data_IF_454438969546
#
_entry.id   IF_454438969546
#
_cell.length_a   1.000
_cell.length_b   1.000
_cell.length_c   1.000
_cell.angle_alpha   90.00
_cell.angle_beta   90.00
_cell.angle_gamma   90.00
#
_symmetry.space_group_name_H-M   'P 1'
#
loop_
_entity.id
_entity.type
_entity.pdbx_description
1 polymer ?
#
# COMPACT_ATOMS: atom_id res chain seq x y z
N UNK A 1 -2.61 6.66 -1.66
CA UNK A 1 -2.60 5.24 -1.22
C UNK A 1 -3.73 5.73 0.09
N UNK A 2 -3.65 4.92 1.64
CA UNK A 2 -4.08 5.15 2.52
C UNK A 2 -3.14 5.12 4.00
N UNK A 3 -3.56 6.05 5.01
CA UNK A 3 -2.67 6.31 6.00
C UNK A 3 -3.94 5.17 6.91
N UNK A 4 -3.70 5.15 8.52
CA UNK A 4 -4.12 4.53 9.25
C UNK A 4 -5.68 5.11 9.56
N UNK A 5 -5.55 6.53 9.83
CA UNK A 5 -6.88 7.20 10.54
C UNK A 5 -6.73 8.77 9.78
N UNK A 6 -5.65 8.92 9.55
CA UNK A 6 -5.60 10.34 8.80
C UNK A 6 -5.13 10.76 7.78
N UNK A 7 -6.31 12.06 6.72
CA UNK A 7 -5.88 12.08 5.18
C UNK A 7 -4.71 13.46 5.80
N UNK A 8 -3.62 12.79 4.62
CA UNK A 8 -2.81 14.09 4.73
C UNK A 8 -1.67 14.80 5.81
N UNK A 9 -2.11 13.97 6.89
CA UNK A 9 -1.03 13.89 8.39
C UNK A 9 0.45 13.51 7.96
N UNK A 10 0.76 14.55 6.79
CA UNK A 10 2.35 13.35 6.44
C UNK A 10 3.78 14.28 5.94
N UNK A 11 3.12 15.48 7.32
CA UNK A 11 4.44 16.67 7.36
C UNK A 11 5.84 15.78 8.08
N UNK A 12 6.72 15.18 7.23
CA UNK A 12 8.13 14.86 7.82
C UNK A 12 9.07 15.30 8.72
N UNK A 13 8.57 17.22 8.80
CA UNK A 13 9.21 17.90 9.83
C UNK A 13 8.83 17.32 11.00
N UNK A 14 7.66 17.13 11.49
CA UNK A 14 7.22 16.72 12.83
C UNK A 14 7.99 15.59 13.48
N UNK A 15 8.35 14.79 12.60
CA UNK A 15 9.31 13.42 12.92
C UNK A 15 10.47 14.25 13.77
N UNK A 16 11.27 14.79 13.21
CA UNK A 16 12.38 15.30 14.04
C UNK A 16 12.42 16.26 15.66
N UNK A 17 10.79 16.62 16.12
CA UNK A 17 10.78 17.08 17.44
C UNK A 17 10.61 16.12 18.71
N UNK A 18 11.49 16.75 19.53
CA UNK A 18 12.11 15.52 20.59
C UNK A 18 10.60 14.85 21.53
N UNK A 19 9.96 14.25 20.60
CA UNK A 19 8.89 13.93 21.05
C UNK A 19 8.95 12.15 20.99
N UNK A 20 8.84 11.57 22.15
CA UNK A 20 8.85 9.91 22.23
C UNK A 20 8.05 9.20 20.92
N UNK A 21 9.01 8.12 20.24
CA UNK A 21 7.98 7.81 18.69
C UNK A 21 7.75 8.69 18.00
N UNK A 22 8.29 10.00 17.73
CA UNK A 22 7.86 11.08 16.93
C UNK A 22 8.00 10.18 15.46
N UNK A 23 8.76 9.34 15.05
CA UNK A 23 9.10 9.15 13.53
C UNK A 23 7.90 7.86 13.33
N UNK A 24 7.40 7.53 14.31
CA UNK A 24 6.96 6.01 14.39
C UNK A 24 4.79 6.99 14.02
N UNK A 25 4.69 7.51 15.07
CA UNK A 25 3.54 8.02 15.24
C UNK A 25 2.90 9.35 14.94
N UNK A 26 3.80 10.14 14.84
CA UNK A 26 3.40 11.52 14.84
C UNK A 26 2.80 12.11 12.94
N UNK A 27 2.82 10.96 12.10
CA UNK A 27 2.27 11.05 11.06
C UNK A 27 1.96 9.86 10.57
N UNK A 28 0.98 10.24 9.32
CA UNK A 28 0.11 9.44 8.84
C UNK A 28 0.20 9.44 7.41
N UNK A 29 1.04 8.86 7.06
CA UNK A 29 1.60 8.52 5.48
C UNK A 29 1.05 7.34 4.74
N UNK A 30 0.08 7.34 3.74
CA UNK A 30 -0.14 6.20 2.75
C UNK A 30 1.23 5.13 3.17
N UNK A 31 0.63 3.85 3.24
CA UNK A 31 1.23 3.11 3.27
C UNK A 31 0.93 1.38 2.09
N UNK A 32 1.86 0.57 2.05
CA UNK A 32 1.51 -0.10 0.88
C UNK A 32 0.53 -1.32 1.22
N UNK A 33 0.57 -1.98 2.48
CA UNK A 33 -0.32 -2.69 3.59
C UNK A 33 -1.36 -1.98 3.71
N UNK A 34 -1.99 -1.08 3.84
CA UNK A 34 -3.43 -0.01 4.27
C UNK A 34 -3.68 0.19 2.65
N UNK A 35 -3.13 0.30 1.74
CA UNK A 35 -3.22 0.24 0.48
C UNK A 35 -4.36 -0.89 0.13
N UNK A 36 -3.23 -1.70 0.05
CA UNK A 36 -3.87 -3.09 -0.58
C UNK A 36 -4.45 -3.68 0.43
N UNK A 37 -4.69 -3.56 1.59
CA UNK A 37 -6.14 -3.94 2.16
C UNK A 37 -7.09 -3.07 1.57
N UNK A 38 -7.26 -2.04 1.69
CA UNK A 38 -8.48 -1.49 1.20
C UNK A 38 -8.48 -1.61 -0.41
N UNK A 39 -8.14 -1.72 -1.35
CA UNK A 39 -7.80 -2.58 -2.59
C UNK A 39 -8.91 -3.67 -2.46
N UNK A 40 -8.30 -4.67 -1.54
CA UNK A 40 -8.91 -5.71 -1.25
C UNK A 40 -10.60 -5.69 -1.15
N UNK A 41 -10.73 -5.17 -0.11
CA UNK A 41 -12.09 -4.72 0.56
C UNK A 41 -12.91 -4.13 -0.24
N UNK A 42 -12.81 -3.11 -0.93
CA UNK A 42 -13.00 -2.44 -2.38
C UNK A 42 -13.49 -3.64 -2.83
N UNK A 43 -12.23 -4.19 -3.91
CA UNK A 43 -12.57 -5.29 -5.11
C UNK A 43 -13.53 -6.39 -4.52
N UNK A 44 -13.38 -7.31 -3.48
CA UNK A 44 -14.17 -8.26 -3.01
C UNK A 44 -15.71 -7.97 -2.67
N UNK A 45 -15.60 -7.06 -1.79
CA UNK A 45 -17.18 -7.07 -0.63
C UNK A 45 -17.59 -5.15 -1.39
N UNK A 46 -17.25 -4.76 -2.26
CA UNK A 46 -18.22 -3.90 -2.72
C UNK A 46 -18.43 -3.56 -4.38
N UNK A 47 -19.79 -2.80 -4.38
CA UNK A 47 -19.86 -2.46 -6.23
C UNK A 47 -19.48 -1.17 -6.89
N UNK A 48 -17.98 -0.77 -5.66
CA UNK A 48 -17.14 0.57 -6.60
C UNK A 48 -16.77 -0.34 -7.41
N UNK A 49 -16.66 0.57 -8.69
CA UNK A 49 -16.15 -0.08 -10.05
C UNK A 49 -14.69 0.32 -10.21
N UNK A 50 -13.40 -0.62 -10.84
CA UNK A 50 -12.06 -0.46 -10.89
C UNK A 50 -12.24 1.26 -11.40
N UNK A 51 -12.65 1.27 -12.29
CA UNK A 51 -12.31 2.79 -13.15
C UNK A 51 -12.86 4.02 -12.17
N UNK A 52 -13.27 3.85 -10.99
CA UNK A 52 -13.77 4.61 -10.13
C UNK A 52 -11.58 5.61 -9.48
N UNK A 53 -12.10 6.93 -10.19
CA UNK A 53 -10.91 7.74 -9.86
C UNK A 53 -9.65 7.64 -8.73
N UNK A 54 -10.80 7.28 -7.30
CA UNK A 54 -9.94 6.95 -6.31
C UNK A 54 -9.40 5.66 -5.96
N UNK A 55 -9.71 4.66 -6.61
CA UNK A 55 -9.75 3.44 -7.31
C UNK A 55 -8.19 3.07 -8.07
N UNK A 56 -8.72 4.33 -9.07
CA UNK A 56 -7.20 4.41 -10.15
C UNK A 56 -6.24 5.42 -8.89
N UNK A 57 -6.56 6.33 -8.65
CA UNK A 57 -5.44 6.68 -7.76
C UNK A 57 -4.58 6.19 -6.77
N UNK A 58 -5.49 4.83 -6.06
CA UNK A 58 -4.74 3.89 -5.28
C UNK A 58 -3.89 2.58 -5.95
N UNK A 59 -4.60 2.09 -7.08
CA UNK A 59 -3.99 1.24 -7.69
C UNK A 59 -2.50 2.25 -8.39
N UNK A 60 -2.44 3.67 -9.10
CA UNK A 60 -1.43 4.07 -9.48
C UNK A 60 -0.43 3.99 -8.22
N UNK A 61 -0.75 4.92 -7.29
CA UNK A 61 0.18 5.00 -5.82
C UNK A 61 0.86 3.83 -5.29
N UNK A 62 0.10 2.67 -5.38
CA UNK A 62 1.15 1.27 -4.77
C UNK A 62 2.00 0.89 -6.11
N UNK A 63 1.83 1.14 -7.19
CA UNK A 63 2.76 0.37 -8.37
C UNK A 63 3.92 1.56 -7.75
N UNK A 64 3.68 2.23 -7.82
CA UNK A 64 4.82 3.57 -7.71
C UNK A 64 5.73 3.36 -6.47
N UNK A 65 5.07 2.95 -5.01
CA UNK A 65 6.07 2.28 -4.46
C UNK A 65 5.84 1.17 -3.87
N UNK A 66 6.23 0.34 -5.28
CA UNK A 66 6.99 -1.10 -5.32
C UNK A 66 8.84 -0.45 -5.20
N UNK A 67 9.01 -1.73 -4.51
CA UNK A 67 10.85 -2.21 -4.50
C UNK A 67 11.47 -2.18 -5.53
N UNK A 68 12.58 -1.74 -5.90
CA UNK A 68 13.05 -2.28 -7.32
C UNK A 68 13.44 -3.40 -7.10
N UNK A 69 13.21 -4.00 -6.12
CA UNK A 69 13.78 -5.92 -5.91
C UNK A 69 12.63 -6.36 -6.44
N UNK A 70 11.17 -5.84 -6.37
CA UNK A 70 9.93 -5.79 -6.48
C UNK A 70 8.99 -6.41 -4.96
N UNK A 71 9.27 -6.10 -3.81
CA UNK A 71 8.45 -6.16 -2.85
C UNK A 71 7.76 -4.82 -2.23
N UNK A 72 7.01 -4.18 -1.43
CA UNK A 72 6.19 -3.78 -0.69
C UNK A 72 7.18 -3.60 0.42
N UNK A 73 7.31 -2.67 1.48
CA UNK A 73 7.09 -2.38 2.42
C UNK A 73 5.69 -2.32 3.55
N UNK A 74 5.97 -3.37 4.77
CA UNK A 74 5.10 -3.07 5.52
C UNK A 74 5.12 -3.13 6.58
N UNK A 75 4.53 -1.37 6.78
CA UNK A 75 4.59 -0.69 8.25
C UNK A 75 3.92 -1.06 9.37
N UNK A 76 2.92 -1.77 9.24
CA UNK A 76 1.92 -2.54 10.57
C UNK A 76 2.34 -3.85 10.80
N UNK A 77 2.57 -5.22 9.60
CA UNK A 77 3.41 -6.29 9.62
C UNK A 77 4.88 -6.18 9.60
N UNK A 78 5.37 -7.49 10.16
CA UNK A 78 6.79 -7.44 9.75
C UNK A 78 7.11 -8.44 8.25
N UNK A 79 7.80 -7.72 7.59
CA UNK A 79 7.95 -6.67 7.09
C UNK A 79 7.57 -6.32 5.34
N UNK A 80 8.93 -7.02 5.05
CA UNK A 80 8.19 -6.61 3.10
C UNK A 80 7.35 -8.01 2.85
N UNK A 81 7.83 -9.18 3.55
CA UNK A 81 6.52 -10.51 3.46
C UNK A 81 5.36 -9.75 3.42
N UNK A 82 4.35 -9.23 4.81
CA UNK A 82 3.58 -8.49 4.75
C UNK A 82 3.02 -7.68 4.04
N UNK A 83 3.64 -6.40 3.83
CA UNK A 83 3.58 -5.57 2.98
C UNK A 83 3.36 -6.13 1.42
N UNK A 84 4.24 -6.95 1.00
CA UNK A 84 4.39 -7.83 -0.33
C UNK A 84 2.56 -8.32 -0.50
N UNK A 85 2.43 -8.99 0.74
CA UNK A 85 1.11 -9.76 0.56
C UNK A 85 -0.13 -8.64 0.32
N UNK A 86 -0.02 -8.41 1.46
CA UNK A 86 -1.37 -7.35 0.92
C UNK A 86 -1.30 -6.63 -0.47
N UNK A 87 -0.41 -6.15 -0.40
CA UNK A 87 -0.19 -5.46 -1.81
C UNK A 87 -0.72 -6.40 -3.58
N UNK A 88 -0.18 -7.12 -3.22
CA UNK A 88 -0.34 -8.38 -4.17
C UNK A 88 -1.88 -8.45 -4.15
N UNK A 89 -2.27 -9.03 -2.89
CA UNK A 89 -3.75 -9.44 -2.82
C UNK A 89 -4.82 -8.47 -2.91
N UNK A 90 -4.22 -6.89 -2.66
CA UNK A 90 -5.36 -5.86 -3.29
C UNK A 90 -5.52 -5.23 -4.59
N UNK A 91 -4.14 -6.02 -4.85
CA UNK A 91 -4.45 -5.43 -7.02
C UNK A 91 -4.61 -6.35 -7.69
N UNK A 92 -4.55 -7.59 -6.67
CA UNK A 92 -5.60 -8.93 -7.69
C UNK A 92 -7.20 -8.52 -7.29
N UNK A 93 -7.65 -8.64 -6.15
CA UNK A 93 -9.19 -8.13 -6.05
C UNK A 93 -9.54 -7.44 -6.87
N UNK A 94 -9.03 -6.10 -7.14
CA UNK A 94 -9.45 -5.11 -8.09
C UNK A 94 -9.20 -5.40 -9.46
N UNK A 95 -8.90 -6.46 -10.04
CA UNK A 95 -8.48 -6.96 -11.70
C UNK A 95 -7.18 -6.72 -11.96
N UNK A 96 -6.26 -6.45 -11.76
CA UNK A 96 -4.73 -6.53 -12.17
C UNK A 96 -4.26 -7.63 -12.29
N UNK A 97 -4.21 -7.82 -13.48
CA UNK A 97 -3.48 -9.40 -13.86
C UNK A 97 -2.67 -10.26 -13.55
N UNK A 98 -2.51 -11.40 -13.52
CA UNK A 98 -1.21 -11.99 -12.92
C UNK A 98 0.03 -11.96 -13.90
N UNK A 99 -0.05 -11.61 -14.70
CA UNK A 99 1.33 -11.02 -16.01
C UNK A 99 1.39 -9.82 -15.90
N UNK A 100 0.79 -8.61 -15.42
CA UNK A 100 1.15 -7.55 -14.75
C UNK A 100 2.80 -7.59 -14.21
N UNK A 101 3.33 -6.53 -14.73
CA UNK A 101 5.18 -6.81 -14.49
C UNK A 101 5.05 -6.62 -12.89
N UNK A 102 4.10 -5.36 -12.03
CA UNK A 102 4.49 -5.70 -10.96
C UNK A 102 4.24 -7.03 -10.14
N UNK A 103 3.08 -7.39 -10.20
CA UNK A 103 2.78 -9.00 -9.54
C UNK A 103 4.15 -9.86 -9.91
N UNK A 104 4.58 -9.73 -11.21
CA UNK A 104 5.74 -10.83 -11.69
C UNK A 104 6.77 -10.53 -11.13
N UNK A 105 6.94 -9.44 -10.40
CA UNK A 105 8.07 -8.94 -10.02
C UNK A 105 7.79 -9.56 -8.52
N UNK A 106 7.01 -8.96 -7.75
CA UNK A 106 6.69 -9.14 -6.26
C UNK A 106 6.95 -10.67 -6.77
N UNK A 107 6.02 -11.46 -7.08
CA UNK A 107 6.17 -13.04 -7.22
C UNK A 107 7.44 -13.32 -7.15
N UNK A 108 8.67 -13.12 -8.02
CA UNK A 108 9.90 -13.55 -8.17
C UNK A 108 10.54 -13.20 -6.66
N UNK A 109 10.19 -12.20 -6.36
CA UNK A 109 11.25 -11.81 -4.72
C UNK A 109 10.41 -12.54 -3.62
N UNK A 110 9.60 -13.52 -3.50
CA UNK A 110 8.64 -13.99 -2.78
C UNK A 110 9.66 -15.66 -2.67
N UNK A 111 9.73 -15.84 -3.69
CA UNK A 111 10.78 -17.29 -4.02
C UNK A 111 12.57 -17.41 -4.61
#
# INVERSE_FOLDING_TARGET
>A
GWGAFEKNVTNKWLTYLPIENAKDAIIDPSTADLTGRVLEFIGNYTTIERDNEQVEKAIEWILEHQEKNGSWYGRWGICYLYGTWAAITGLRSIGIPKNHEAIQKAAKWLI
#
